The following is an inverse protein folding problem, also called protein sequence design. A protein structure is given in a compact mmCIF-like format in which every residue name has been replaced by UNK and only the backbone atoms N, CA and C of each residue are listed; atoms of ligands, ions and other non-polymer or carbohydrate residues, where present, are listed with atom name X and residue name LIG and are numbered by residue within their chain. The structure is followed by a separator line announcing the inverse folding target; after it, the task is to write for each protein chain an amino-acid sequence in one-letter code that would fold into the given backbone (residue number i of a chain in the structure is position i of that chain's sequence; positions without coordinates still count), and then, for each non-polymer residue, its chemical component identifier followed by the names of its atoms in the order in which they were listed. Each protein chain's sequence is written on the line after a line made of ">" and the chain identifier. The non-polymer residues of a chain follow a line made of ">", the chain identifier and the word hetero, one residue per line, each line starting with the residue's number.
data_IF_683712944574
#
_entry.id   IF_683712944574
#
_cell.length_a   1.000
_cell.length_b   1.000
_cell.length_c   1.000
_cell.angle_alpha   90.00
_cell.angle_beta   90.00
_cell.angle_gamma   90.00
#
_symmetry.space_group_name_H-M   'P 1'
#
loop_
_entity.id
_entity.type
_entity.pdbx_description
1 polymer ?
#
# COMPACT_ATOMS: atom_id res chain seq x y z
N UNK A 1 -41.63 -47.39 -23.06
CA UNK A 1 -40.91 -46.65 -21.50
C UNK A 1 -41.59 -45.29 -21.52
N UNK A 2 -41.49 -45.07 -20.51
CA UNK A 2 -42.63 -44.11 -20.26
C UNK A 2 -41.56 -42.71 -20.57
N UNK A 3 -41.86 -41.60 -20.69
CA UNK A 3 -41.97 -40.08 -21.15
C UNK A 3 -40.76 -39.72 -20.13
N UNK A 4 -40.87 -40.01 -19.04
CA UNK A 4 -39.70 -39.42 -18.09
C UNK A 4 -38.57 -40.27 -17.95
N UNK A 5 -38.52 -41.81 -18.04
CA UNK A 5 -37.76 -42.14 -17.97
C UNK A 5 -36.95 -42.06 -19.42
N UNK A 6 -36.97 -41.95 -20.84
CA UNK A 6 -36.73 -41.05 -22.07
C UNK A 6 -35.80 -39.69 -21.48
N UNK A 7 -36.51 -39.07 -20.96
CA UNK A 7 -36.23 -37.50 -20.52
C UNK A 7 -35.11 -37.56 -19.77
N UNK A 8 -34.73 -38.50 -18.70
CA UNK A 8 -33.64 -39.06 -17.81
C UNK A 8 -32.53 -39.88 -18.33
N UNK A 9 -32.62 -40.40 -19.37
CA UNK A 9 -32.19 -41.45 -20.13
C UNK A 9 -30.94 -40.05 -21.05
N UNK A 10 -31.93 -39.57 -22.01
CA UNK A 10 -31.39 -38.45 -22.44
C UNK A 10 -30.67 -37.59 -21.77
N UNK A 11 -30.79 -37.09 -21.05
CA UNK A 11 -30.34 -36.07 -19.98
C UNK A 11 -29.15 -36.75 -19.28
N UNK A 12 -29.06 -37.82 -18.97
CA UNK A 12 -27.66 -38.75 -18.85
C UNK A 12 -26.45 -38.48 -20.28
N UNK A 13 -26.78 -38.41 -21.36
CA UNK A 13 -26.12 -39.18 -22.72
C UNK A 13 -26.09 -37.53 -22.97
N UNK A 14 -26.47 -36.28 -22.73
CA UNK A 14 -25.88 -35.11 -22.87
C UNK A 14 -25.07 -34.90 -21.98
N UNK A 15 -25.13 -35.08 -20.81
CA UNK A 15 -24.27 -34.97 -19.59
C UNK A 15 -23.26 -35.35 -19.91
N UNK A 16 -23.27 -36.99 -20.38
CA UNK A 16 -21.55 -38.02 -20.35
C UNK A 16 -20.88 -37.30 -22.17
N UNK A 17 -21.80 -37.18 -22.94
CA UNK A 17 -20.87 -36.48 -24.48
C UNK A 17 -20.33 -34.90 -23.35
N UNK A 18 -20.75 -34.36 -22.87
CA UNK A 18 -20.17 -32.87 -21.83
C UNK A 18 -18.93 -33.54 -21.29
N UNK A 19 -19.04 -34.59 -20.28
CA UNK A 19 -18.10 -35.03 -19.41
C UNK A 19 -17.10 -35.26 -20.36
N UNK A 20 -17.21 -35.82 -21.41
CA UNK A 20 -16.16 -36.91 -22.19
C UNK A 20 -15.14 -35.63 -22.80
N UNK A 21 -16.21 -34.70 -23.32
CA UNK A 21 -15.41 -33.32 -23.92
C UNK A 21 -14.27 -32.97 -22.94
N UNK A 22 -14.91 -32.25 -21.99
CA UNK A 22 -14.17 -31.53 -20.50
C UNK A 22 -13.18 -32.30 -20.01
N UNK A 23 -12.91 -33.60 -19.80
CA UNK A 23 -11.95 -34.30 -19.46
C UNK A 23 -10.82 -34.71 -20.14
N UNK A 24 -10.70 -34.45 -21.54
CA UNK A 24 -9.58 -34.10 -22.40
C UNK A 24 -8.59 -33.17 -21.40
N UNK A 25 -8.85 -31.82 -21.31
CA UNK A 25 -8.07 -30.60 -20.68
C UNK A 25 -8.56 -30.23 -19.26
N UNK A 26 -9.48 -30.96 -18.63
CA UNK A 26 -9.64 -30.51 -17.40
C UNK A 26 -9.83 -31.34 -16.05
N UNK A 27 -9.87 -30.99 -14.86
CA UNK A 27 -10.15 -31.53 -13.63
C UNK A 27 -11.97 -31.40 -13.63
N UNK A 28 -12.73 -32.19 -14.05
CA UNK A 28 -14.40 -32.25 -13.83
C UNK A 28 -14.48 -33.12 -12.23
N UNK A 29 -15.08 -32.42 -12.17
CA UNK A 29 -16.15 -32.34 -10.46
C UNK A 29 -18.01 -32.39 -11.18
N UNK A 30 -18.32 -33.79 -10.86
CA UNK A 30 -19.79 -33.75 -11.16
C UNK A 30 -20.67 -33.24 -10.03
N UNK A 31 -21.60 -32.76 -10.04
CA UNK A 31 -22.59 -32.40 -8.95
C UNK A 31 -23.75 -33.17 -8.87
N UNK A 32 -23.70 -33.62 -7.66
CA UNK A 32 -25.19 -34.57 -7.44
C UNK A 32 -26.45 -33.53 -7.04
N UNK A 33 -25.89 -32.05 -7.12
CA UNK A 33 -27.02 -31.29 -5.97
C UNK A 33 -26.60 -30.21 -7.03
N UNK A 34 -28.20 -29.55 -7.08
CA UNK A 34 -28.92 -28.54 -8.09
C UNK A 34 -27.70 -26.68 -7.46
N UNK A 35 -27.20 -27.20 -6.74
CA UNK A 35 -26.27 -25.99 -6.29
C UNK A 35 -25.83 -24.76 -7.25
N UNK A 36 -26.22 -23.64 -7.58
CA UNK A 36 -25.58 -23.01 -8.63
C UNK A 36 -25.97 -23.37 -9.81
N UNK A 37 -26.89 -24.04 -10.13
CA UNK A 37 -26.96 -24.50 -12.17
C UNK A 37 -26.11 -25.37 -12.51
N UNK A 38 -24.88 -26.18 -11.61
CA UNK A 38 -23.78 -26.39 -12.61
C UNK A 38 -23.90 -27.96 -12.50
N UNK A 39 -23.77 -28.54 -13.44
CA UNK A 39 -23.82 -30.00 -13.83
C UNK A 39 -22.24 -30.10 -13.55
N UNK A 40 -21.18 -29.52 -14.28
CA UNK A 40 -20.01 -29.78 -13.73
C UNK A 40 -19.20 -28.85 -13.21
N UNK A 41 -18.30 -28.93 -12.69
CA UNK A 41 -17.30 -27.69 -12.20
C UNK A 41 -15.62 -27.87 -12.75
N UNK A 42 -14.98 -27.36 -13.61
CA UNK A 42 -14.04 -27.53 -14.07
C UNK A 42 -13.33 -27.26 -13.79
N UNK A 43 -11.95 -27.31 -13.46
CA UNK A 43 -10.21 -26.74 -13.25
C UNK A 43 -9.57 -27.06 -13.91
N UNK A 44 -8.64 -26.11 -14.57
CA UNK A 44 -7.51 -26.72 -15.66
C UNK A 44 -6.32 -27.41 -14.89
N UNK A 45 -6.17 -28.50 -15.89
CA UNK A 45 -4.81 -29.47 -15.41
C UNK A 45 -3.53 -28.90 -15.58
N UNK A 46 -2.66 -29.24 -14.96
CA UNK A 46 -1.57 -28.57 -14.72
C UNK A 46 -0.64 -29.85 -14.72
N UNK A 47 0.08 -29.93 -16.16
CA UNK A 47 1.51 -30.99 -15.63
C UNK A 47 2.80 -30.72 -14.79
N UNK A 48 3.09 -29.28 -14.34
CA UNK A 48 4.12 -28.95 -14.39
C UNK A 48 3.71 -28.38 -12.56
N UNK A 49 4.69 -28.85 -11.69
CA UNK A 49 4.63 -28.92 -10.22
C UNK A 49 4.61 -27.53 -10.13
N UNK A 50 5.61 -26.71 -10.57
CA UNK A 50 5.74 -25.38 -10.18
C UNK A 50 4.79 -24.33 -10.64
N UNK A 51 3.53 -24.69 -11.74
CA UNK A 51 2.53 -24.25 -11.90
C UNK A 51 1.36 -24.87 -11.08
N UNK A 52 1.18 -25.48 -10.38
CA UNK A 52 0.39 -25.89 -9.06
C UNK A 52 0.42 -25.14 -8.34
N UNK A 53 1.69 -25.04 -7.85
CA UNK A 53 2.79 -24.39 -6.65
C UNK A 53 2.41 -23.04 -6.56
N UNK A 54 2.63 -22.33 -7.60
CA UNK A 54 2.07 -20.41 -7.90
C UNK A 54 0.57 -20.61 -8.00
N UNK A 55 0.19 -21.44 -8.14
CA UNK A 55 -1.71 -21.26 -8.49
C UNK A 55 -2.24 -21.64 -7.02
N UNK A 56 -1.53 -22.26 -6.43
CA UNK A 56 -2.28 -22.50 -4.77
C UNK A 56 -2.19 -21.46 -4.16
N UNK A 57 -1.00 -20.10 -4.08
CA UNK A 57 -1.58 -18.80 -3.46
C UNK A 57 -2.27 -17.89 -4.47
N UNK A 58 -2.93 -18.15 -5.27
CA UNK A 58 -3.64 -17.58 -6.21
C UNK A 58 -5.40 -18.07 -6.03
N UNK A 59 -6.46 -16.86 -6.33
CA UNK A 59 -7.87 -16.91 -6.26
C UNK A 59 -7.87 -17.75 -7.62
N UNK A 60 -7.95 -19.40 -7.30
CA UNK A 60 -8.62 -20.29 -8.20
C UNK A 60 -9.66 -20.12 -8.56
N UNK A 61 -10.42 -20.05 -9.92
CA UNK A 61 -11.46 -19.68 -10.40
C UNK A 61 -12.22 -20.92 -11.25
N UNK A 62 -13.09 -21.85 -10.69
CA UNK A 62 -13.51 -23.24 -11.65
C UNK A 62 -14.56 -22.89 -12.45
N UNK A 63 -14.62 -23.19 -13.69
CA UNK A 63 -15.55 -22.97 -14.58
C UNK A 63 -17.07 -23.97 -14.32
N UNK A 64 -17.60 -23.04 -14.56
CA UNK A 64 -19.38 -23.50 -14.35
C UNK A 64 -19.50 -24.01 -15.61
N UNK A 65 -19.79 -25.62 -16.31
CA UNK A 65 -20.83 -25.70 -16.79
C UNK A 65 -21.82 -26.78 -17.06
N UNK A 66 -23.34 -25.81 -17.23
CA UNK A 66 -24.36 -26.38 -17.10
C UNK A 66 -24.85 -27.76 -18.82
N UNK A 67 -25.05 -28.44 -18.45
CA UNK A 67 -25.32 -29.35 -19.81
C UNK A 67 -26.76 -29.38 -19.36
N UNK A 68 -27.52 -29.14 -20.60
CA UNK A 68 -28.89 -29.65 -20.99
C UNK A 68 -29.24 -29.92 -22.33
N UNK A 69 -30.28 -31.06 -21.75
CA UNK A 69 -30.69 -31.72 -23.18
C UNK A 69 -32.30 -31.20 -23.79
N UNK A 70 -32.75 -30.93 -24.70
CA UNK A 70 -33.78 -30.66 -25.18
C UNK A 70 -34.38 -31.28 -26.28
N UNK A 71 -35.95 -31.41 -26.66
CA UNK A 71 -36.49 -31.85 -27.90
C UNK A 71 -37.59 -31.26 -28.35
N UNK A 72 -37.60 -31.03 -30.04
CA UNK A 72 -37.81 -30.19 -30.78
C UNK A 72 -39.07 -29.35 -29.99
N UNK A 73 -39.78 -29.32 -29.39
CA UNK A 73 -40.77 -27.98 -28.91
C UNK A 73 -40.07 -27.60 -27.27
N UNK A 74 -39.06 -28.53 -27.04
CA UNK A 74 -39.01 -28.17 -25.44
C UNK A 74 -38.47 -26.71 -25.40
N UNK A 75 -38.60 -26.38 -24.38
CA UNK A 75 -37.36 -25.06 -24.31
C UNK A 75 -36.33 -25.21 -23.50
N UNK A 76 -35.25 -25.14 -23.26
CA UNK A 76 -34.10 -24.94 -22.53
C UNK A 76 -34.13 -23.79 -21.71
N UNK A 77 -34.43 -23.95 -20.03
CA UNK A 77 -34.66 -22.73 -19.49
C UNK A 77 -33.03 -22.70 -18.90
N UNK A 78 -32.51 -21.56 -18.94
CA UNK A 78 -31.17 -21.33 -17.91
C UNK A 78 -30.98 -20.31 -16.76
N UNK A 79 -31.12 -20.51 -15.53
CA UNK A 79 -31.93 -19.53 -14.38
C UNK A 79 -30.81 -17.80 -14.45
N UNK A 80 -31.45 -17.10 -14.23
CA UNK A 80 -30.67 -15.62 -14.98
C UNK A 80 -29.42 -15.53 -14.07
N UNK A 81 -29.34 -16.04 -12.58
CA UNK A 81 -28.62 -15.75 -11.40
C UNK A 81 -27.20 -16.66 -11.46
N UNK A 82 -27.48 -17.63 -12.52
CA UNK A 82 -25.97 -18.65 -13.05
C UNK A 82 -25.16 -17.98 -13.90
N UNK A 83 -25.92 -17.14 -14.99
CA UNK A 83 -25.56 -16.66 -16.35
C UNK A 83 -24.72 -15.36 -15.63
N UNK A 84 -25.42 -14.32 -14.64
CA UNK A 84 -24.76 -12.56 -14.10
C UNK A 84 -23.96 -13.02 -12.80
N UNK A 85 -23.41 -12.08 -12.51
CA UNK A 85 -22.60 -11.98 -11.34
C UNK A 85 -23.02 -10.14 -11.79
N UNK A 86 -23.54 -9.86 -10.61
CA UNK A 86 -24.08 -8.49 -10.48
C UNK A 86 -24.43 -7.51 -11.76
N UNK A 87 -25.70 -8.24 -12.33
CA UNK A 87 -25.39 -7.63 -13.72
C UNK A 87 -24.81 -7.67 -14.92
N UNK A 88 -23.54 -8.33 -14.69
CA UNK A 88 -22.37 -8.61 -15.77
C UNK A 88 -22.22 -10.42 -16.47
N UNK A 89 -22.38 -10.40 -17.06
CA UNK A 89 -22.04 -11.68 -17.89
C UNK A 89 -20.31 -12.14 -17.15
N UNK A 90 -21.06 -13.64 -16.09
CA UNK A 90 -19.59 -14.56 -15.95
C UNK A 90 -19.09 -15.03 -16.75
N UNK A 91 -17.63 -14.73 -16.23
CA UNK A 91 -16.86 -15.11 -17.80
C UNK A 91 -16.17 -17.01 -17.72
N UNK A 92 -16.87 -17.41 -16.59
CA UNK A 92 -16.67 -18.93 -15.56
C UNK A 92 -18.16 -18.95 -16.37
N UNK A 93 -18.57 -19.35 -16.78
CA UNK A 93 -20.54 -19.83 -17.36
C UNK A 93 -20.63 -20.31 -18.48
N UNK A 94 -20.65 -21.15 -18.73
CA UNK A 94 -20.42 -21.70 -19.91
C UNK A 94 -21.95 -23.07 -19.72
N UNK A 95 -22.51 -23.04 -21.26
CA UNK A 95 -23.89 -23.83 -21.42
C UNK A 95 -23.56 -24.70 -22.53
N UNK A 96 -23.50 -26.03 -22.34
CA UNK A 96 -23.80 -27.50 -22.99
C UNK A 96 -25.12 -27.63 -23.95
N UNK A 97 -25.84 -27.45 -24.82
CA UNK A 97 -27.05 -27.97 -25.36
C UNK A 97 -27.21 -29.07 -26.11
N UNK A 98 -28.24 -29.76 -25.77
CA UNK A 98 -27.92 -31.76 -26.84
C UNK A 98 -29.24 -31.63 -27.14
N UNK A 99 -29.54 -32.31 -28.37
CA UNK A 99 -30.70 -32.51 -28.90
C UNK A 99 -29.84 -33.54 -30.16
N UNK A 100 -31.15 -33.86 -30.99
CA UNK A 100 -31.55 -34.88 -32.12
C UNK A 100 -31.99 -34.40 -33.16
N UNK A 101 -31.48 -33.77 -34.55
CA UNK A 101 -32.12 -33.48 -35.36
C UNK A 101 -32.91 -34.46 -36.27
N UNK A 102 -33.27 -34.11 -37.20
CA UNK A 102 -34.86 -34.94 -37.54
C UNK A 102 -34.23 -36.23 -38.22
N UNK A 103 -32.91 -36.51 -38.75
CA UNK A 103 -32.47 -37.77 -38.49
C UNK A 103 -31.75 -38.54 -37.77
N UNK A 104 -32.03 -38.21 -36.72
CA UNK A 104 -31.75 -39.03 -35.16
C UNK A 104 -30.26 -38.67 -34.61
N UNK A 105 -29.31 -37.55 -35.35
CA UNK A 105 -28.14 -37.27 -35.33
C UNK A 105 -27.67 -36.20 -34.45
N UNK A 106 -27.04 -36.86 -33.13
CA UNK A 106 -26.69 -35.99 -32.01
C UNK A 106 -25.83 -35.05 -32.14
N UNK A 107 -26.50 -33.64 -31.85
CA UNK A 107 -26.20 -32.20 -32.30
C UNK A 107 -26.35 -31.58 -30.88
N UNK A 108 -25.07 -31.06 -30.77
CA UNK A 108 -24.72 -30.21 -29.88
C UNK A 108 -24.52 -28.74 -29.96
N UNK A 109 -24.86 -27.98 -29.23
CA UNK A 109 -24.41 -26.35 -29.46
C UNK A 109 -23.46 -25.81 -27.78
N UNK A 110 -23.04 -25.01 -28.03
CA UNK A 110 -22.02 -24.59 -27.03
C UNK A 110 -22.20 -22.70 -26.61
N UNK A 111 -22.48 -22.30 -26.24
CA UNK A 111 -22.22 -21.29 -25.33
C UNK A 111 -21.41 -20.35 -24.09
N UNK A 112 -21.48 -19.59 -24.07
CA UNK A 112 -20.46 -18.58 -22.96
C UNK A 112 -22.16 -17.54 -22.04
N UNK A 113 -21.18 -17.27 -20.89
CA UNK A 113 -22.54 -16.38 -20.93
C UNK A 113 -23.43 -14.69 -21.50
N UNK A 114 -21.81 -15.08 -22.34
CA UNK A 114 -22.40 -13.69 -22.73
C UNK A 114 -23.04 -14.31 -24.25
N UNK A 115 -22.81 -15.32 -24.60
CA UNK A 115 -23.84 -15.69 -25.84
C UNK A 115 -25.07 -15.79 -25.45
N UNK A 116 -25.08 -16.14 -23.94
CA UNK A 116 -26.71 -16.86 -23.60
C UNK A 116 -27.40 -15.43 -23.73
N UNK A 117 -26.59 -14.36 -22.82
CA UNK A 117 -27.44 -13.24 -22.52
C UNK A 117 -27.87 -12.49 -23.64
N UNK A 118 -26.69 -12.32 -24.83
CA UNK A 118 -26.83 -11.53 -26.33
C UNK A 118 -28.22 -12.57 -27.49
N UNK A 119 -28.28 -14.04 -27.44
CA UNK A 119 -29.14 -14.38 -28.16
C UNK A 119 -30.42 -15.40 -27.74
N UNK A 120 -30.28 -15.50 -26.13
CA UNK A 120 -31.31 -16.12 -25.53
C UNK A 120 -32.65 -15.14 -25.48
N UNK A 121 -33.77 -15.48 -25.38
CA UNK A 121 -34.95 -15.11 -25.40
C UNK A 121 -35.29 -14.86 -24.25
N UNK A 122 -35.04 -13.77 -23.15
CA UNK A 122 -35.60 -14.02 -21.70
C UNK A 122 -37.15 -14.18 -21.27
N UNK A 123 -37.46 -15.06 -20.45
CA UNK A 123 -38.60 -15.63 -20.22
C UNK A 123 -39.49 -14.74 -19.61
N UNK A 124 -41.20 -14.85 -19.52
CA UNK A 124 -42.36 -13.90 -18.99
C UNK A 124 -42.04 -13.56 -17.85
N UNK A 125 -41.38 -13.92 -16.97
CA UNK A 125 -40.97 -14.03 -15.60
C UNK A 125 -39.95 -12.87 -14.90
N UNK A 126 -39.34 -13.15 -16.24
CA UNK A 126 -37.91 -12.08 -16.08
C UNK A 126 -36.57 -13.09 -15.74
N UNK A 127 -36.74 -14.37 -15.02
CA UNK A 127 -35.87 -15.26 -14.03
C UNK A 127 -34.99 -16.00 -14.93
N UNK A 128 -35.25 -16.53 -16.13
CA UNK A 128 -34.73 -17.07 -17.10
C UNK A 128 -34.43 -16.51 -18.43
N UNK A 129 -33.09 -17.14 -19.06
CA UNK A 129 -33.08 -17.17 -20.41
C UNK A 129 -33.21 -18.57 -20.92
N UNK A 130 -34.13 -18.44 -22.28
CA UNK A 130 -34.90 -19.37 -22.94
C UNK A 130 -34.15 -19.71 -24.54
N UNK A 131 -33.64 -20.50 -24.40
CA UNK A 131 -33.20 -21.78 -25.90
C UNK A 131 -34.57 -21.77 -26.32
N UNK A 132 -34.51 -22.08 -27.67
CA UNK A 132 -35.44 -22.69 -27.97
C UNK A 132 -35.17 -22.57 -30.17
N UNK A 133 -35.07 -23.60 -30.84
CA UNK A 133 -34.79 -23.31 -31.84
C UNK A 133 -36.24 -23.42 -33.10
N UNK A 134 -36.60 -22.61 -33.83
CA UNK A 134 -37.48 -22.02 -34.54
C UNK A 134 -37.08 -22.03 -36.22
N UNK A 135 -38.24 -21.79 -37.22
CA UNK A 135 -37.71 -21.57 -38.52
C UNK A 135 -36.73 -20.68 -38.57
N UNK A 136 -36.83 -19.64 -37.98
CA UNK A 136 -35.38 -18.56 -38.26
C UNK A 136 -34.34 -18.34 -37.33
N UNK A 137 -34.60 -19.35 -36.43
CA UNK A 137 -33.44 -19.35 -35.00
C UNK A 137 -32.42 -21.15 -35.10
N UNK A 138 -31.86 -21.27 -35.50
CA UNK A 138 -31.25 -22.42 -35.70
C UNK A 138 -29.61 -22.43 -34.98
N UNK A 139 -29.33 -21.01 -34.97
CA UNK A 139 -28.02 -21.03 -34.20
C UNK A 139 -26.98 -21.65 -34.67
N UNK A 140 -26.51 -21.96 -35.80
CA UNK A 140 -25.41 -22.73 -37.14
C UNK A 140 -24.50 -22.24 -36.71
N UNK A 141 -24.15 -20.92 -36.12
CA UNK A 141 -23.02 -20.71 -35.76
C UNK A 141 -22.58 -21.26 -34.41
N UNK A 142 -23.38 -21.65 -33.38
CA UNK A 142 -23.01 -21.93 -32.32
C UNK A 142 -23.06 -24.00 -32.27
N UNK A 143 -23.49 -24.25 -33.41
CA UNK A 143 -24.06 -26.10 -33.30
C UNK A 143 -22.84 -26.47 -33.89
N UNK A 144 -22.75 -27.46 -33.32
CA UNK A 144 -21.78 -28.64 -33.58
C UNK A 144 -20.17 -28.02 -33.63
N UNK A 145 -19.31 -26.67 -32.71
CA UNK A 145 -18.25 -26.72 -32.83
C UNK A 145 -17.03 -27.96 -32.42
N UNK A 146 -16.38 -27.45 -32.90
CA UNK A 146 -15.34 -28.40 -32.66
C UNK A 146 -14.90 -28.70 -31.17
N UNK A 147 -14.38 -29.75 -30.51
CA UNK A 147 -14.10 -29.58 -29.39
C UNK A 147 -13.38 -29.26 -28.65
N UNK A 148 -11.67 -28.41 -29.33
CA UNK A 148 -10.70 -27.68 -28.97
C UNK A 148 -11.07 -26.56 -29.25
N UNK A 149 -12.53 -26.16 -29.90
CA UNK A 149 -12.88 -24.49 -29.62
C UNK A 149 -13.92 -24.61 -28.04
N UNK A 150 -14.33 -25.11 -28.05
CA UNK A 150 -15.22 -25.71 -26.49
C UNK A 150 -14.40 -25.63 -25.44
N UNK A 151 -13.17 -26.04 -25.42
CA UNK A 151 -12.02 -26.59 -24.56
C UNK A 151 -11.36 -24.88 -24.32
N UNK A 152 -10.75 -24.21 -25.38
CA UNK A 152 -10.13 -23.17 -25.86
C UNK A 152 -11.11 -22.14 -24.83
N UNK A 153 -12.34 -21.81 -25.45
CA UNK A 153 -13.25 -20.82 -25.00
C UNK A 153 -13.57 -21.00 -23.35
N UNK A 154 -13.04 -22.11 -22.35
CA UNK A 154 -13.78 -22.34 -21.51
C UNK A 154 -12.54 -21.95 -20.62
N UNK A 155 -10.89 -22.61 -21.11
CA UNK A 155 -9.70 -22.25 -20.76
C UNK A 155 -9.80 -20.62 -20.64
N UNK A 156 -10.37 -19.87 -21.41
CA UNK A 156 -9.84 -18.37 -21.47
C UNK A 156 -11.34 -17.44 -20.98
N UNK A 157 -11.83 -18.13 -20.71
CA UNK A 157 -13.31 -17.32 -19.56
C UNK A 157 -12.56 -17.57 -18.33
N UNK A 158 -12.14 -18.68 -17.80
CA UNK A 158 -11.44 -19.29 -16.85
C UNK A 158 -10.22 -17.90 -16.62
N UNK A 159 -9.25 -17.91 -16.96
CA UNK A 159 -8.32 -17.30 -17.21
C UNK A 159 -8.86 -16.38 -16.78
N UNK A 160 -10.16 -15.28 -17.55
CA UNK A 160 -10.04 -14.06 -17.52
C UNK A 160 -10.51 -13.83 -16.10
N UNK A 161 -11.75 -14.50 -15.74
CA UNK A 161 -12.18 -14.67 -13.97
C UNK A 161 -11.28 -14.48 -12.97
N UNK A 162 -10.10 -15.45 -13.32
CA UNK A 162 -8.76 -15.29 -12.22
C UNK A 162 -8.49 -13.77 -12.34
N UNK A 163 -7.75 -13.68 -13.22
CA UNK A 163 -7.24 -12.25 -13.75
C UNK A 163 -8.19 -11.22 -12.84
N UNK A 164 -9.30 -11.13 -13.12
CA UNK A 164 -10.41 -10.19 -12.53
C UNK A 164 -10.68 -10.55 -10.98
N UNK A 165 -10.68 -11.59 -10.75
CA UNK A 165 -10.34 -11.87 -8.52
C UNK A 165 -9.44 -11.46 -8.45
N UNK A 166 -7.91 -12.15 -8.42
CA UNK A 166 -7.10 -11.80 -8.21
C UNK A 166 -6.51 -10.33 -8.42
N UNK A 167 -6.73 -9.94 -9.66
CA UNK A 167 -6.86 -8.05 -9.02
C UNK A 167 -7.53 -7.35 -7.99
N UNK A 168 -8.57 -7.80 -8.27
CA UNK A 168 -9.42 -7.43 -7.32
C UNK A 168 -9.30 -7.65 -5.87
N UNK A 169 -8.58 -8.83 -5.80
CA UNK A 169 -8.33 -9.34 -3.94
C UNK A 169 -6.87 -8.30 -3.60
N UNK A 170 -5.80 -8.07 -4.79
CA UNK A 170 -4.76 -7.44 -4.79
C UNK A 170 -5.34 -5.98 -4.34
N UNK A 171 -6.04 -5.46 -4.88
CA UNK A 171 -6.55 -3.79 -4.84
C UNK A 171 -7.28 -3.65 -3.87
N UNK A 172 -7.93 -4.88 -2.88
CA UNK A 172 -8.64 -4.74 -1.85
C UNK A 172 -7.64 -4.79 -0.44
N UNK A 173 -6.53 -5.73 -0.64
CA UNK A 173 -5.65 -6.16 0.28
C UNK A 173 -4.79 -4.50 0.50
N UNK A 174 -4.29 -4.09 -0.93
CA UNK A 174 -3.44 -2.56 -0.87
C UNK A 174 -4.05 -1.65 -0.68
N UNK A 175 -5.47 -1.62 -0.59
CA UNK A 175 -6.88 -0.48 0.16
C UNK A 175 -6.17 -1.02 1.44
N UNK A 176 -6.89 -2.00 1.89
CA UNK A 176 -6.66 -2.13 3.62
C UNK A 176 -5.28 -1.96 4.45
N UNK A 177 -4.00 -2.31 3.83
CA UNK A 177 -2.80 -2.30 4.08
C UNK A 177 -1.72 -0.36 3.18
N UNK A 178 -2.59 -0.53 2.43
CA UNK A 178 -2.09 1.36 1.89
C UNK A 178 -2.88 1.66 2.81
N UNK A 179 -2.68 2.57 3.92
CA UNK A 179 -2.81 4.02 4.48
C UNK A 179 -2.24 4.87 3.66
N UNK A 180 -2.92 5.63 2.61
CA UNK A 180 -2.32 6.80 1.59
C UNK A 180 -1.54 7.49 2.81
N UNK A 181 0.06 7.51 2.68
CA UNK A 181 0.87 8.53 3.21
C UNK A 181 0.79 9.75 2.48
N UNK A 182 0.62 9.64 1.16
CA UNK A 182 0.10 10.81 -0.05
C UNK A 182 -1.13 11.13 -0.18
N UNK A 183 -1.94 12.19 -0.45
CA UNK A 183 -2.59 12.78 -0.16
C UNK A 183 -3.27 13.52 -2.01
N UNK A 184 -1.87 13.28 -2.97
CA UNK A 184 -1.87 14.06 -3.96
C UNK A 184 -2.24 15.62 -3.88
N UNK A 185 -2.44 16.18 -3.61
CA UNK A 185 -3.12 17.41 -3.33
C UNK A 185 -2.03 19.18 -3.79
N UNK A 186 -2.44 19.82 -4.55
CA UNK A 186 -1.52 20.76 -5.24
C UNK A 186 -1.17 21.65 -3.96
N UNK A 187 -2.39 22.07 -3.10
CA UNK A 187 -2.89 22.55 -1.74
C UNK A 187 -3.06 21.95 -1.04
N UNK A 188 -2.77 21.48 0.04
CA UNK A 188 -3.12 20.54 1.34
C UNK A 188 -4.08 21.46 2.01
N UNK A 189 -5.32 20.55 2.13
CA UNK A 189 -6.49 20.81 2.84
C UNK A 189 -7.12 20.09 3.74
N UNK A 190 -6.89 19.94 5.09
CA UNK A 190 -7.23 18.71 5.85
C UNK A 190 -7.35 19.32 7.39
N UNK A 191 -8.10 18.61 8.28
CA UNK A 191 -8.14 18.89 9.46
C UNK A 191 -7.62 17.35 10.69
N UNK A 192 -7.02 17.69 11.51
CA UNK A 192 -6.29 16.53 11.98
C UNK A 192 -6.87 16.30 13.19
N UNK A 193 -7.99 15.73 13.79
CA UNK A 193 -8.71 15.61 14.93
C UNK A 193 -7.45 14.29 16.03
N UNK A 194 -7.06 14.86 17.16
CA UNK A 194 -6.33 14.15 17.51
C UNK A 194 -7.64 13.76 19.05
N UNK A 195 -7.31 12.37 19.51
CA UNK A 195 -7.92 12.02 19.96
C UNK A 195 -7.67 10.80 21.20
N UNK A 196 -8.20 10.61 22.11
CA UNK A 196 -7.64 9.43 22.83
C UNK A 196 -9.30 8.17 22.65
N UNK A 197 -9.05 6.99 22.00
CA UNK A 197 -10.05 6.20 21.77
C UNK A 197 -9.73 4.81 22.24
N UNK A 198 -10.58 4.18 23.73
CA UNK A 198 -10.11 3.04 23.91
C UNK A 198 -8.94 3.15 24.47
N UNK A 199 -8.35 4.05 25.33
CA UNK A 199 -6.99 4.25 26.02
C UNK A 199 -5.82 4.45 24.80
N UNK A 200 -5.83 3.97 23.77
CA UNK A 200 -5.15 4.45 22.65
C UNK A 200 -5.03 6.26 22.29
N UNK A 201 -4.35 6.61 21.79
CA UNK A 201 -4.39 8.11 21.20
C UNK A 201 -4.33 7.80 19.54
N UNK A 202 -5.12 8.27 18.95
CA UNK A 202 -5.41 8.57 17.57
C UNK A 202 -5.27 9.38 17.00
N UNK A 203 -5.39 10.19 15.68
CA UNK A 203 -5.41 10.79 14.90
C UNK A 203 -5.70 10.67 13.63
N UNK A 204 -7.24 11.38 13.40
CA UNK A 204 -8.16 11.28 12.17
C UNK A 204 -8.20 12.35 11.56
N UNK A 205 -7.74 12.19 10.07
CA UNK A 205 -7.46 13.09 9.03
C UNK A 205 -8.62 13.30 8.26
N UNK A 206 -9.31 14.27 8.58
CA UNK A 206 -10.32 14.69 7.40
C UNK A 206 -10.12 15.53 6.35
N UNK A 207 -10.21 15.25 5.10
CA UNK A 207 -10.03 15.75 3.58
C UNK A 207 -10.55 16.62 3.41
N UNK A 208 -10.86 17.77 3.77
CA UNK A 208 -11.59 18.95 3.57
C UNK A 208 -12.18 19.02 1.60
N UNK A 209 -11.83 18.71 1.06
CA UNK A 209 -11.84 18.48 -0.14
C UNK A 209 -13.12 17.46 -0.81
N UNK A 210 -12.78 16.54 -0.54
CA UNK A 210 -13.67 15.36 -0.62
C UNK A 210 -14.54 14.45 0.30
N UNK A 211 -14.09 15.12 1.78
CA UNK A 211 -15.25 14.74 2.90
C UNK A 211 -14.54 13.28 3.69
N UNK A 212 -13.99 12.90 3.12
CA UNK A 212 -12.69 11.68 3.86
C UNK A 212 -12.12 11.51 4.35
N UNK A 213 -12.47 10.72 5.29
CA UNK A 213 -11.91 10.59 6.83
C UNK A 213 -11.21 9.06 6.87
N UNK A 214 -9.91 9.21 7.45
CA UNK A 214 -9.32 7.86 7.57
C UNK A 214 -8.24 7.88 9.20
N UNK A 215 -7.65 6.68 9.15
CA UNK A 215 -6.55 7.45 10.51
C UNK A 215 -5.06 7.56 9.68
N UNK A 216 -4.49 9.07 10.34
CA UNK A 216 -3.16 9.31 10.04
C UNK A 216 -1.84 8.12 10.16
N UNK A 217 -1.30 7.73 9.27
CA UNK A 217 -0.28 6.47 9.55
C UNK A 217 0.92 7.25 10.21
N UNK A 218 1.41 6.49 10.60
CA UNK A 218 2.15 6.62 11.57
C UNK A 218 3.72 6.17 10.87
N UNK A 219 4.42 7.72 10.87
CA UNK A 219 5.71 7.17 9.71
C UNK A 219 7.37 7.12 10.36
N UNK A 220 7.01 5.54 10.92
CA UNK A 220 8.27 5.01 11.47
C UNK A 220 9.23 5.07 10.79
N UNK A 221 9.25 4.91 9.09
CA UNK A 221 10.18 5.29 8.20
C UNK A 221 11.02 6.62 8.36
N UNK A 222 10.43 7.59 8.64
CA UNK A 222 10.93 9.02 9.11
C UNK A 222 11.29 9.17 10.39
N UNK A 223 10.74 8.99 11.49
CA UNK A 223 11.49 8.98 12.95
C UNK A 223 11.13 7.51 13.43
N UNK A 224 12.56 7.20 14.30
CA UNK A 224 12.63 5.95 14.81
C UNK A 224 11.76 6.08 16.32
N UNK A 225 10.76 5.89 16.49
CA UNK A 225 9.88 5.47 17.89
C UNK A 225 9.03 4.50 17.63
N UNK A 226 9.57 3.83 18.89
CA UNK A 226 8.64 2.25 19.34
C UNK A 226 7.21 2.59 20.08
N UNK A 227 6.72 3.71 20.55
CA UNK A 227 6.00 4.38 21.11
C UNK A 227 4.64 4.93 20.38
N UNK A 228 3.65 4.88 20.45
CA UNK A 228 2.68 5.57 19.91
C UNK A 228 2.55 7.32 19.53
N UNK A 229 1.20 7.76 18.84
CA UNK A 229 1.35 8.49 18.96
C UNK A 229 0.96 9.65 20.58
N UNK A 230 1.41 11.13 20.87
CA UNK A 230 1.34 11.32 22.28
C UNK A 230 1.37 13.03 21.77
N UNK A 231 0.78 13.65 22.45
CA UNK A 231 0.58 15.45 22.98
C UNK A 231 0.39 15.04 24.08
N UNK A 232 1.02 16.70 24.41
CA UNK A 232 1.39 17.08 26.35
C UNK A 232 3.13 16.76 26.67
N UNK A 233 3.18 16.27 27.42
CA UNK A 233 4.37 15.86 28.35
C UNK A 233 5.49 15.04 27.81
N UNK A 234 4.87 13.94 27.09
CA UNK A 234 6.08 13.30 26.25
C UNK A 234 6.88 13.73 25.27
N UNK A 235 7.92 13.91 25.04
CA UNK A 235 8.86 15.10 23.87
C UNK A 235 8.57 13.85 22.43
N UNK A 236 9.12 12.76 22.94
CA UNK A 236 9.45 11.57 21.66
C UNK A 236 8.07 11.54 21.45
N UNK A 237 6.84 11.02 21.94
CA UNK A 237 5.54 10.61 20.98
C UNK A 237 5.10 12.10 20.45
N UNK A 238 5.62 13.31 20.98
CA UNK A 238 5.00 14.71 20.39
C UNK A 238 5.37 14.89 19.12
N UNK A 239 7.38 14.42 18.97
CA UNK A 239 8.18 14.55 17.62
C UNK A 239 7.23 13.55 16.71
N UNK A 240 7.33 12.50 17.24
CA UNK A 240 7.07 11.69 16.56
C UNK A 240 5.34 11.68 15.93
N UNK A 241 4.18 12.58 16.63
CA UNK A 241 3.50 13.01 15.67
C UNK A 241 3.50 14.27 14.82
N UNK A 242 4.22 15.07 15.58
CA UNK A 242 4.99 16.17 14.65
C UNK A 242 5.26 15.57 13.44
N UNK A 243 6.09 14.63 13.36
CA UNK A 243 6.41 14.12 12.00
C UNK A 243 5.47 13.53 11.41
N UNK A 244 4.83 13.00 11.97
CA UNK A 244 3.68 11.99 10.63
C UNK A 244 2.81 13.18 10.12
N UNK A 245 2.34 13.98 11.54
CA UNK A 245 1.33 14.97 10.51
C UNK A 245 1.90 15.85 9.61
N UNK A 246 2.98 16.56 9.52
CA UNK A 246 3.79 17.15 8.68
C UNK A 246 4.03 16.36 7.23
N UNK A 247 4.47 15.12 7.50
CA UNK A 247 4.88 14.21 6.37
C UNK A 247 3.45 14.11 5.50
N UNK A 248 2.48 14.05 6.19
CA UNK A 248 0.96 13.37 5.53
C UNK A 248 1.16 14.77 5.21
N UNK A 249 0.93 16.42 5.40
CA UNK A 249 0.80 17.70 4.86
C UNK A 249 2.03 18.23 3.80
N UNK A 250 2.91 16.94 3.49
CA UNK A 250 3.68 17.28 2.37
C UNK A 250 3.68 16.05 1.68
N UNK A 251 2.60 15.99 1.40
CA UNK A 251 2.19 14.48 0.44
C UNK A 251 3.06 13.43 0.58
N UNK A 252 3.32 12.91 1.65
CA UNK A 252 4.65 11.78 2.23
C UNK A 252 5.88 12.01 2.22
N UNK A 253 6.45 13.36 2.03
CA UNK A 253 7.53 13.74 1.76
C UNK A 253 8.11 14.33 3.31
N UNK A 254 9.54 14.03 3.45
CA UNK A 254 10.30 13.93 4.84
C UNK A 254 10.25 15.98 5.58
N UNK A 255 9.88 16.03 6.47
CA UNK A 255 9.38 17.45 6.82
C UNK A 255 11.09 17.81 7.15
N UNK A 256 11.34 19.30 6.97
CA UNK A 256 12.29 19.62 7.76
C UNK A 256 11.94 20.03 9.15
N UNK A 257 13.34 20.29 9.47
CA UNK A 257 13.90 20.57 11.04
C UNK A 257 12.97 21.51 11.65
N UNK A 258 12.79 22.60 11.28
CA UNK A 258 12.61 24.02 12.01
C UNK A 258 10.75 23.74 12.02
N UNK A 259 9.94 23.34 11.08
CA UNK A 259 8.57 23.03 11.28
C UNK A 259 8.39 21.74 12.11
N UNK A 260 8.93 20.86 12.58
CA UNK A 260 8.99 19.94 13.11
C UNK A 260 9.03 20.50 14.84
N UNK A 261 10.40 20.86 15.00
CA UNK A 261 10.11 21.59 16.36
C UNK A 261 9.29 22.34 16.50
N UNK A 262 8.94 23.78 15.89
CA UNK A 262 7.55 24.41 16.33
C UNK A 262 6.38 23.59 16.23
N UNK A 263 6.10 22.61 15.48
CA UNK A 263 4.36 21.66 15.80
C UNK A 263 4.63 20.67 17.36
N UNK A 264 5.85 20.13 17.22
CA UNK A 264 6.28 19.61 18.52
C UNK A 264 6.32 20.41 19.78
N UNK A 265 6.63 21.31 19.89
CA UNK A 265 6.20 22.98 20.76
C UNK A 265 5.04 22.63 20.85
N UNK A 266 4.17 23.36 20.17
CA UNK A 266 2.65 23.50 19.95
C UNK A 266 2.44 22.19 20.71
N UNK A 267 2.61 21.10 20.30
CA UNK A 267 1.85 20.02 20.42
C UNK A 267 2.37 19.57 21.83
N UNK A 268 3.34 19.87 22.85
CA UNK A 268 3.79 19.69 23.97
C UNK A 268 2.86 20.78 25.04
N UNK A 269 2.46 21.63 25.00
CA UNK A 269 1.55 22.65 24.86
C UNK A 269 -0.08 22.26 25.47
N UNK A 270 -0.67 21.65 24.74
CA UNK A 270 -2.03 20.45 24.73
C UNK A 270 -2.18 19.96 26.31
N UNK A 271 -3.36 20.11 25.74
CA UNK A 271 -3.86 18.72 27.21
C UNK A 271 -3.91 17.69 26.71
N UNK A 272 -3.30 16.68 27.71
CA UNK A 272 -3.11 15.52 27.23
C UNK A 272 -4.39 14.11 27.00
N UNK A 273 -5.66 14.98 27.49
CA UNK A 273 -6.67 14.29 27.61
C UNK A 273 -7.50 14.93 26.91
N UNK A 274 -7.50 16.13 26.62
CA UNK A 274 -8.45 16.97 25.17
C UNK A 274 -8.48 16.24 23.84
N UNK A 275 -9.68 16.08 23.52
CA UNK A 275 -9.85 16.52 21.75
C UNK A 275 -9.51 17.75 21.45
N UNK A 276 -8.74 17.49 20.22
CA UNK A 276 -7.86 18.76 19.61
C UNK A 276 -8.05 19.05 18.00
N UNK A 277 -8.18 19.70 17.46
CA UNK A 277 -8.04 19.63 15.69
C UNK A 277 -7.06 20.91 15.30
N UNK A 278 -6.33 20.31 14.72
CA UNK A 278 -5.53 21.30 13.92
C UNK A 278 -5.88 21.12 12.26
N UNK A 279 -6.02 22.30 11.56
CA UNK A 279 -6.29 22.20 10.37
C UNK A 279 -5.11 22.87 9.49
N UNK A 280 -5.32 22.67 7.94
CA UNK A 280 -4.26 22.57 6.73
C UNK A 280 -3.36 24.39 7.56
N UNK A 281 -4.56 25.05 7.66
CA UNK A 281 -4.48 26.92 7.85
C UNK A 281 -3.21 27.20 9.22
N UNK A 282 -3.44 26.55 10.12
CA UNK A 282 -2.44 26.28 11.43
C UNK A 282 -1.11 25.72 11.15
N UNK A 283 -1.20 24.88 10.37
CA UNK A 283 0.11 24.14 9.53
C UNK A 283 0.68 25.67 8.68
N UNK A 284 0.23 25.78 7.76
CA UNK A 284 0.90 26.54 6.81
C UNK A 284 1.59 27.81 7.87
N UNK A 285 0.68 28.63 8.21
CA UNK A 285 0.96 29.70 9.43
C UNK A 285 2.39 29.25 10.12
N UNK A 286 2.22 27.51 10.46
CA UNK A 286 3.61 27.55 11.12
C UNK A 286 4.83 27.08 10.55
N UNK A 287 4.29 26.50 9.11
CA UNK A 287 5.48 26.54 7.92
C UNK A 287 6.30 27.30 7.64
N UNK A 288 5.32 28.31 7.41
CA UNK A 288 5.78 29.75 6.60
C UNK A 288 6.51 31.05 7.47
N UNK A 289 6.20 30.54 9.11
CA UNK A 289 6.87 31.04 9.79
C UNK A 289 8.26 31.32 9.55
N UNK A 290 8.81 32.82 9.72
CA UNK A 290 10.43 32.57 9.52
C UNK A 290 11.21 32.47 11.12
N UNK A 291 12.34 31.40 11.00
CA UNK A 291 13.20 31.03 12.31
C UNK A 291 13.68 31.86 12.64
N UNK A 292 13.85 32.92 14.06
CA UNK A 292 14.66 33.98 13.90
C UNK A 292 15.86 32.96 14.36
N UNK A 293 16.99 33.55 13.40
CA UNK A 293 18.49 33.17 14.12
C UNK A 293 18.89 33.50 14.96
N UNK A 294 18.35 32.29 15.85
CA UNK A 294 19.20 31.83 17.32
C UNK A 294 20.09 31.12 16.76
N UNK A 295 21.59 31.58 17.43
CA UNK A 295 22.60 30.94 16.96
C UNK A 295 22.94 30.04 18.20
N UNK A 296 22.59 28.59 17.62
CA UNK A 296 22.89 27.73 18.69
C UNK A 296 23.52 27.64 19.21
N UNK A 297 25.18 28.20 18.87
CA UNK A 297 26.44 28.39 20.06
C UNK A 297 25.57 29.12 21.31
N UNK A 298 25.02 30.28 21.42
CA UNK A 298 24.63 31.19 22.00
C UNK A 298 23.91 30.62 23.52
N UNK A 299 23.03 29.62 22.50
CA UNK A 299 21.80 28.54 23.33
C UNK A 299 22.57 28.11 24.60
N UNK A 300 23.84 27.22 24.10
CA UNK A 300 24.34 26.47 24.46
C UNK A 300 25.43 27.27 25.46
N UNK A 301 25.96 28.47 25.66
CA UNK A 301 26.84 29.20 26.05
C UNK A 301 26.34 29.29 27.14
N UNK A 302 24.58 30.12 26.95
CA UNK A 302 24.00 30.46 28.46
C UNK A 302 22.91 29.43 28.60
N UNK A 303 23.16 28.56 28.54
CA UNK A 303 22.50 26.95 29.28
C UNK A 303 23.83 26.54 30.19
N UNK A 304 25.12 26.59 29.79
CA UNK A 304 26.54 25.88 30.37
C UNK A 304 27.17 27.05 30.79
N UNK A 305 26.63 27.78 31.19
CA UNK A 305 27.37 29.37 31.64
C UNK A 305 28.89 29.37 32.08
N UNK A 306 29.42 29.43 30.37
CA UNK A 306 30.84 29.36 30.43
C UNK A 306 31.60 30.06 30.92
N UNK A 307 32.58 30.05 32.05
CA UNK A 307 33.27 30.83 32.72
C UNK A 307 34.85 31.27 32.34
N UNK A 308 34.91 32.64 31.91
CA UNK A 308 36.17 33.08 31.40
C UNK A 308 37.65 33.26 32.32
N UNK A 309 37.95 32.36 33.56
CA UNK A 309 38.64 32.70 34.52
C UNK A 309 39.85 32.23 34.52
N UNK A 310 40.09 31.12 33.39
CA UNK A 310 41.46 30.80 33.05
C UNK A 310 41.39 29.97 32.02
N UNK A 311 41.40 30.46 30.58
CA UNK A 311 41.49 29.92 29.41
C UNK A 311 40.26 30.20 28.78
N UNK A 312 39.87 30.67 27.45
CA UNK A 312 39.08 31.25 26.67
C UNK A 312 38.10 29.96 26.37
N UNK A 313 36.72 29.00 27.15
CA UNK A 313 36.65 28.39 27.17
C UNK A 313 34.86 28.76 25.92
N UNK A 314 34.58 28.07 25.06
CA UNK A 314 33.64 28.75 24.69
C UNK A 314 33.06 27.34 23.76
N UNK A 315 31.63 27.68 22.96
CA UNK A 315 30.98 26.62 21.96
C UNK A 315 31.34 26.57 20.49
N UNK A 316 32.13 25.18 19.52
CA UNK A 316 32.21 25.65 18.54
C UNK A 316 31.65 24.62 17.81
N UNK A 317 30.77 25.03 16.46
CA UNK A 317 30.28 24.28 15.18
C UNK A 317 31.45 23.19 14.76
N UNK A 318 31.42 22.30 14.50
CA UNK A 318 32.14 21.46 14.08
C UNK A 318 31.97 21.25 12.30
N UNK A 319 33.13 22.00 11.74
CA UNK A 319 32.76 22.18 10.31
C UNK A 319 33.38 20.38 9.90
N UNK A 320 34.67 19.92 9.89
CA UNK A 320 34.77 18.89 9.92
C UNK A 320 36.05 18.64 10.50
N UNK A 321 36.18 16.83 10.64
CA UNK A 321 37.80 16.51 11.11
C UNK A 321 38.00 15.26 10.44
N UNK A 322 39.55 15.44 10.04
CA UNK A 322 40.00 14.46 8.97
C UNK A 322 41.50 14.73 9.70
N UNK A 323 41.51 13.46 9.74
CA UNK A 323 42.98 12.60 10.36
C UNK A 323 43.37 13.22 11.72
N UNK A 324 44.08 14.34 11.79
CA UNK A 324 44.52 15.19 13.22
C UNK A 324 44.39 16.38 12.89
N UNK A 325 43.15 16.80 12.14
CA UNK A 325 43.04 18.20 11.77
C UNK A 325 41.58 18.69 12.04
N UNK A 326 40.75 19.72 12.65
CA UNK A 326 39.39 19.85 13.38
C UNK A 326 39.45 21.06 12.73
N UNK A 327 38.49 21.26 12.06
CA UNK A 327 37.54 22.96 11.17
C UNK A 327 36.59 22.95 12.06
N UNK A 328 36.85 24.28 12.65
CA UNK A 328 35.74 24.62 13.80
C UNK A 328 35.43 25.92 13.64
N UNK A 329 34.09 26.60 13.75
CA UNK A 329 33.44 27.88 13.69
C UNK A 329 32.79 27.84 15.22
N UNK A 330 33.24 29.32 15.85
CA UNK A 330 32.91 29.82 17.22
C UNK A 330 31.45 30.69 16.39
N UNK A 331 30.63 31.31 17.82
CA UNK A 331 29.77 31.95 17.55
C UNK A 331 29.84 33.25 16.67
N UNK A 332 30.79 34.08 16.97
CA UNK A 332 30.91 35.85 16.09
C UNK A 332 31.32 34.99 14.40
N UNK A 333 31.18 33.58 13.87
CA UNK A 333 31.70 33.81 12.31
C UNK A 333 32.65 33.25 12.09
N UNK A 334 33.75 33.09 13.00
CA UNK A 334 35.49 32.87 13.00
C UNK A 334 35.48 31.61 12.92
N UNK A 335 36.30 31.22 11.33
CA UNK A 335 36.81 29.90 11.58
C UNK A 335 38.01 28.97 11.63
N UNK A 336 38.47 28.11 12.18
CA UNK A 336 39.98 28.31 12.86
C UNK A 336 40.00 26.39 12.32
N UNK A 337 40.92 25.95 11.75
CA UNK A 337 41.63 24.69 11.26
C UNK A 337 42.80 24.61 12.43
N UNK A 338 42.87 23.52 13.67
CA UNK A 338 43.44 23.06 14.31
C UNK A 338 43.94 21.93 13.85
N UNK A 339 45.39 21.95 14.17
CA UNK A 339 45.93 20.61 14.60
C UNK A 339 46.27 20.12 15.82
N UNK A 340 45.82 18.64 16.01
CA UNK A 340 45.32 17.68 17.48
C UNK A 340 46.69 16.86 17.44
N UNK A 341 47.44 16.89 16.40
CA UNK A 341 48.82 16.29 16.95
C UNK A 341 49.01 16.82 18.67
N UNK A 342 49.53 15.55 19.62
CA UNK A 342 50.25 16.08 20.93
C UNK A 342 49.42 16.49 21.92
N UNK A 343 47.53 16.60 21.34
CA UNK A 343 47.17 16.82 22.22
C UNK A 343 46.26 16.04 23.32
N UNK A 344 45.92 16.74 24.34
CA UNK A 344 45.86 15.63 25.82
C UNK A 344 44.85 15.00 25.40
N UNK A 345 44.70 13.71 25.98
CA UNK A 345 43.64 12.59 25.74
C UNK A 345 42.51 12.57 26.27
N UNK A 346 41.97 13.72 26.68
CA UNK A 346 40.69 13.87 27.07
C UNK A 346 40.16 14.63 25.50
N UNK A 347 41.25 15.53 24.92
CA UNK A 347 40.87 15.86 23.29
C UNK A 347 40.72 15.01 22.26
N UNK A 348 41.55 13.99 22.59
CA UNK A 348 41.71 12.73 21.25
C UNK A 348 40.64 11.50 21.88
N UNK A 349 39.82 11.79 23.39
CA UNK A 349 38.44 11.12 22.78
C UNK A 349 37.52 11.60 22.40
N UNK A 350 37.21 13.24 22.75
CA UNK A 350 36.30 13.90 22.53
C UNK A 350 36.30 14.04 20.85
N UNK A 351 37.43 13.98 19.91
CA UNK A 351 37.37 14.00 18.63
C UNK A 351 37.18 12.65 18.06
N UNK A 352 37.31 11.53 18.79
CA UNK A 352 37.07 10.11 18.92
C UNK A 352 35.37 10.01 18.56
N UNK A 353 34.79 10.65 19.34
CA UNK A 353 33.57 10.99 19.67
C UNK A 353 32.92 11.53 18.04
N UNK A 354 33.32 12.72 18.30
CA UNK A 354 32.98 13.31 16.64
C UNK A 354 33.01 12.70 15.55
N UNK A 355 33.89 11.67 15.58
CA UNK A 355 34.67 11.20 14.37
C UNK A 355 33.50 9.97 14.49
N UNK A 356 32.67 9.46 15.25
CA UNK A 356 31.88 8.45 15.35
C UNK A 356 30.66 9.17 15.29
N UNK A 357 30.42 10.38 15.64
CA UNK A 357 28.81 11.13 15.04
C UNK A 357 29.00 11.15 14.06
N UNK A 358 30.32 11.87 12.89
CA UNK A 358 30.47 12.48 11.83
C UNK A 358 30.05 11.32 10.39
N UNK A 359 29.88 9.88 10.59
CA UNK A 359 29.70 9.32 9.46
C UNK A 359 28.42 9.33 8.74
N UNK A 360 28.65 10.45 7.89
CA UNK A 360 27.43 10.67 6.87
C UNK A 360 27.80 11.88 5.68
N UNK A 361 28.72 12.54 5.43
CA UNK A 361 29.34 13.63 4.82
C UNK A 361 30.24 12.77 3.35
N UNK A 362 30.65 11.60 3.70
CA UNK A 362 31.07 11.32 2.33
C UNK A 362 30.90 9.35 1.49
N UNK A 363 29.69 9.53 1.86
CA UNK A 363 28.68 8.33 1.29
C UNK A 363 27.41 7.99 0.90
N UNK A 364 26.22 8.86 -0.12
CA UNK A 364 25.22 8.42 -1.04
C UNK A 364 24.39 8.27 0.15
N UNK A 365 23.21 9.19 0.49
CA UNK A 365 22.50 9.56 0.68
C UNK A 365 22.48 11.36 0.78
N UNK A 366 20.92 12.10 0.72
CA UNK A 366 21.27 13.53 1.15
C UNK A 366 21.07 14.24 2.19
N UNK A 367 21.65 15.22 2.80
CA UNK A 367 22.84 15.59 3.68
C UNK A 367 21.92 15.96 4.73
N UNK A 368 21.30 15.04 5.40
CA UNK A 368 21.22 15.41 7.38
C UNK A 368 22.43 16.04 7.94
N UNK A 369 22.81 17.15 7.62
CA UNK A 369 24.32 17.58 8.28
C UNK A 369 23.56 17.51 9.97
N UNK A 370 24.17 16.71 10.36
CA UNK A 370 24.15 16.50 11.58
C UNK A 370 25.40 17.50 12.24
N UNK A 371 25.31 18.53 12.43
CA UNK A 371 25.81 19.50 12.59
C UNK A 371 26.19 19.33 14.33
N UNK A 372 27.35 19.35 14.44
CA UNK A 372 28.12 19.21 16.01
C UNK A 372 28.64 20.54 16.85
N UNK A 373 28.25 20.71 18.31
CA UNK A 373 28.85 21.53 19.33
C UNK A 373 29.90 21.27 19.44
N UNK A 374 30.89 21.44 20.16
CA UNK A 374 31.89 21.02 21.53
C UNK A 374 32.42 22.09 21.92
N UNK A 375 32.37 21.79 23.08
CA UNK A 375 33.06 23.09 24.16
C UNK A 375 34.70 22.56 24.08
N UNK A 376 34.99 23.71 23.52
CA UNK A 376 36.62 23.51 23.90
C UNK A 376 37.18 24.76 25.03
N UNK A 377 38.29 23.83 25.67
CA UNK A 377 38.83 25.57 25.95
C UNK A 377 40.55 25.68 25.34
N UNK A 378 40.64 26.60 24.68
CA UNK A 378 41.15 26.97 23.60
C UNK A 378 42.55 28.17 24.02
N UNK A 379 43.35 28.10 22.93
CA UNK A 379 44.00 29.77 22.64
C UNK A 379 43.89 30.29 21.66
N UNK A 380 43.89 31.39 21.44
CA UNK A 380 43.59 32.78 20.00
C UNK A 380 44.58 33.24 20.17
N UNK A 381 44.90 33.75 18.34
CA UNK A 381 45.48 34.23 18.39
C UNK A 381 44.87 35.53 18.54
N UNK A 382 45.78 37.24 19.58
CA UNK A 382 45.23 38.36 19.66
C UNK A 382 44.72 39.23 18.72
N UNK A 383 45.11 38.71 17.28
CA UNK A 383 44.69 39.90 15.95
C UNK A 383 43.88 39.31 14.85
N UNK A 384 43.85 37.87 14.97
CA UNK A 384 43.00 37.60 13.80
C UNK A 384 41.45 36.64 14.87
N UNK A 385 41.85 36.61 15.95
CA UNK A 385 40.77 35.41 16.94
C UNK A 385 40.59 34.23 16.61
N UNK A 386 41.50 33.67 16.06
CA UNK A 386 41.10 32.24 15.07
C UNK A 386 41.90 31.42 16.27
N UNK A 387 41.43 30.12 16.66
CA UNK A 387 41.74 29.05 17.00
C UNK A 387 43.08 28.91 16.96
N UNK A 388 44.59 28.93 17.91
CA UNK A 388 45.76 28.60 17.49
C UNK A 388 45.76 27.00 18.17
N UNK A 389 45.14 26.98 18.97
CA UNK A 389 45.60 25.67 19.37
C UNK A 389 44.18 24.83 20.45
N UNK A 390 44.10 23.80 20.55
CA UNK A 390 43.09 23.30 21.60
C UNK A 390 43.56 23.02 23.28
N UNK A 391 43.16 23.15 24.05
CA UNK A 391 43.82 23.11 25.65
C UNK A 391 43.33 21.92 25.91
N UNK A 392 41.74 22.16 26.08
CA UNK A 392 41.33 20.65 26.35
C UNK A 392 39.56 20.82 25.99
N UNK A 393 39.29 19.69 25.84
CA UNK A 393 37.98 19.24 25.78
C UNK A 393 36.75 18.97 26.50
N UNK A 394 35.63 19.36 26.29
CA UNK A 394 34.85 19.00 27.36
C UNK A 394 33.68 17.99 27.24
N UNK A 395 32.82 18.78 26.48
CA UNK A 395 31.47 17.80 25.87
C UNK A 395 31.05 18.27 24.51
N UNK A 396 30.06 17.44 23.93
CA UNK A 396 29.56 17.54 22.42
C UNK A 396 28.42 17.12 22.37
N UNK A 397 27.93 18.36 21.59
CA UNK A 397 25.87 18.21 21.68
C UNK A 397 25.81 18.56 20.42
N UNK A 398 25.12 17.67 20.24
CA UNK A 398 24.11 17.76 18.48
C UNK A 398 23.10 18.71 18.59
N UNK A 399 23.85 19.99 17.55
CA UNK A 399 22.97 21.01 17.00
C UNK A 399 22.05 21.20 15.84
N UNK A 400 20.56 21.58 15.21
CA UNK A 400 20.28 21.08 14.15
C UNK A 400 20.68 22.39 13.47
#
# INVERSE_FOLDING_TARGET
>A
MSELAKQEENGRSGESLTQSILLSRFWVLKRSADVDGADFLVQKQSDNLDEVRRRAHEIQILGIVQSKYFERSNQAKILKSYVLEKEQPRKEFFCSLHTHDQDGEAVHYFFSAEDVVKEFAISPCGQYYCFSLTKTRQFTTFKNPKNRFILDKIESGINLAEGIANKNFRQKKLRVYAMPTMHFQDKPNFEYQLMIFNDVRVVLVEDMINTHRRLLEPRRDLYENQGDFYWGDDPTGCQFLAVSILAHHFDGDLPEDAPVVRLCNTLRQLDPDDVLVLNSDFLRTLIETPVPQEHHLQVLEDEYRVNLGSGDIAFFEVISAHGTKLSIRCINGIESIVDTVGSREEVLSCLDVIKILSPGIERNAEPIKKRLAVRLCVERDTQTGEVVRILNAFDTHKIH
#
